data_IF_267080304274
#
_entry.id   IF_267080304274
#
_cell.length_a   1.000
_cell.length_b   1.000
_cell.length_c   1.000
_cell.angle_alpha   90.00
_cell.angle_beta   90.00
_cell.angle_gamma   90.00
#
_symmetry.space_group_name_H-M   'P 1'
#
loop_
_entity.id
_entity.type
_entity.pdbx_description
1 polymer ?
#
# COMPACT_ATOMS: atom_id res chain seq x y z
N UNK A 1 57.48 -39.17 1.49
CA UNK A 1 58.27 -38.50 0.47
C UNK A 1 57.14 -38.26 -0.32
N UNK A 2 55.54 -38.16 -0.33
CA UNK A 2 54.51 -38.78 -1.14
C UNK A 2 53.32 -37.60 -1.39
N UNK A 3 53.19 -36.20 -0.93
CA UNK A 3 52.48 -35.02 -1.13
C UNK A 3 52.60 -34.24 -1.81
N UNK A 4 53.80 -34.50 -3.05
CA UNK A 4 54.17 -33.59 -4.14
C UNK A 4 53.44 -33.98 -5.38
N UNK A 5 52.44 -35.33 -5.97
CA UNK A 5 52.13 -35.43 -7.00
C UNK A 5 50.95 -35.15 -7.12
N UNK A 6 49.81 -33.96 -6.24
CA UNK A 6 48.73 -33.27 -6.79
C UNK A 6 48.08 -32.25 -7.18
N UNK A 7 49.62 -31.36 -7.64
CA UNK A 7 49.12 -30.15 -8.36
C UNK A 7 49.20 -29.66 -9.94
N UNK A 8 49.27 -31.07 -10.32
CA UNK A 8 49.13 -30.64 -12.27
C UNK A 8 48.18 -31.55 -12.66
N UNK A 9 47.21 -30.93 -12.93
CA UNK A 9 45.93 -31.16 -13.18
C UNK A 9 45.74 -29.41 -13.91
N UNK A 10 45.38 -29.86 -15.47
CA UNK A 10 45.56 -28.74 -16.10
C UNK A 10 43.68 -28.36 -16.48
N UNK A 11 43.68 -26.97 -16.08
CA UNK A 11 42.57 -26.30 -15.54
C UNK A 11 41.88 -26.61 -16.83
N UNK A 12 40.34 -27.34 -16.51
CA UNK A 12 39.00 -27.41 -17.71
C UNK A 12 39.28 -26.27 -18.37
N UNK A 13 38.94 -26.34 -19.77
CA UNK A 13 38.76 -25.07 -20.33
C UNK A 13 37.24 -24.55 -20.34
N UNK A 14 37.41 -23.48 -19.95
CA UNK A 14 36.11 -23.01 -19.73
C UNK A 14 35.41 -22.99 -21.20
N UNK A 15 33.85 -23.83 -21.43
CA UNK A 15 33.00 -23.68 -22.21
C UNK A 15 32.89 -22.74 -22.68
N UNK A 16 33.08 -21.63 -23.71
CA UNK A 16 32.88 -20.44 -24.11
C UNK A 16 31.65 -20.57 -25.35
N UNK A 17 30.34 -20.00 -23.93
CA UNK A 17 29.60 -20.11 -24.85
C UNK A 17 29.68 -18.96 -26.12
N UNK A 18 29.84 -19.71 -27.65
CA UNK A 18 29.42 -18.93 -28.24
C UNK A 18 28.36 -18.52 -29.11
N UNK A 19 27.71 -17.72 -28.47
CA UNK A 19 26.46 -16.97 -29.14
C UNK A 19 26.38 -16.71 -30.62
N UNK A 20 25.40 -17.64 -31.43
CA UNK A 20 25.70 -17.59 -33.00
C UNK A 20 24.43 -16.46 -32.96
N UNK A 21 24.64 -15.37 -34.20
CA UNK A 21 23.63 -14.54 -34.47
C UNK A 21 22.43 -15.06 -34.79
N UNK A 22 22.32 -16.45 -34.96
CA UNK A 22 20.54 -17.23 -34.64
C UNK A 22 20.16 -17.31 -33.42
N UNK A 23 21.20 -17.33 -32.54
CA UNK A 23 21.11 -17.59 -31.44
C UNK A 23 20.02 -16.47 -30.04
N UNK A 24 20.52 -15.05 -30.69
CA UNK A 24 19.73 -13.70 -30.91
C UNK A 24 18.99 -13.37 -31.33
N UNK A 25 18.96 -14.10 -32.91
CA UNK A 25 17.43 -14.04 -33.61
C UNK A 25 16.20 -14.36 -32.60
N UNK A 26 16.49 -15.91 -32.75
CA UNK A 26 15.67 -16.72 -31.79
C UNK A 26 15.01 -15.82 -30.17
N UNK A 27 16.11 -15.37 -29.48
CA UNK A 27 16.13 -15.12 -28.67
C UNK A 27 15.12 -13.74 -28.38
N UNK A 28 15.23 -12.75 -29.64
CA UNK A 28 14.97 -11.51 -29.72
C UNK A 28 13.24 -11.67 -30.37
N UNK A 29 13.23 -12.60 -31.02
CA UNK A 29 11.36 -13.17 -31.45
C UNK A 29 10.97 -13.85 -30.36
N UNK A 30 11.76 -14.58 -29.20
CA UNK A 30 10.86 -14.80 -27.98
C UNK A 30 10.50 -13.96 -26.97
N UNK A 31 11.12 -12.71 -27.04
CA UNK A 31 11.05 -11.32 -26.20
C UNK A 31 9.90 -10.80 -26.63
N UNK A 32 9.83 -11.13 -28.02
CA UNK A 32 8.80 -9.90 -28.79
C UNK A 32 7.09 -10.67 -28.63
N UNK A 33 7.63 -11.93 -28.56
CA UNK A 33 6.34 -12.72 -28.66
C UNK A 33 6.07 -12.50 -27.49
N UNK A 34 6.34 -12.71 -26.43
CA UNK A 34 6.12 -12.44 -25.02
C UNK A 34 5.59 -11.30 -24.46
N UNK A 35 6.44 -9.79 -24.96
CA UNK A 35 5.70 -8.48 -24.95
C UNK A 35 4.46 -8.80 -25.76
N UNK A 36 4.19 -8.60 -26.73
CA UNK A 36 2.78 -9.02 -27.37
C UNK A 36 1.33 -9.48 -26.98
N UNK A 37 2.03 -10.66 -26.70
CA UNK A 37 1.15 -11.66 -26.09
C UNK A 37 0.59 -11.48 -24.67
N UNK A 38 1.64 -10.51 -23.71
CA UNK A 38 1.52 -10.04 -22.64
C UNK A 38 1.25 -8.91 -22.11
N UNK A 39 0.97 -7.58 -23.41
CA UNK A 39 1.15 -6.60 -23.53
C UNK A 39 -0.56 -6.39 -23.92
N UNK A 40 -1.34 -7.24 -24.37
CA UNK A 40 -2.30 -6.69 -25.14
C UNK A 40 -3.54 -7.58 -23.64
N UNK A 41 -3.19 -8.52 -23.02
CA UNK A 41 -4.01 -8.95 -22.27
C UNK A 41 -3.64 -8.59 -21.11
N UNK A 42 -2.72 -7.54 -20.64
CA UNK A 42 -1.97 -7.34 -19.63
C UNK A 42 -1.97 -5.96 -19.16
N UNK A 43 -2.66 -4.94 -20.31
CA UNK A 43 -2.84 -3.53 -20.23
C UNK A 43 -3.96 -2.97 -18.92
N UNK A 44 -5.13 -4.04 -18.38
CA UNK A 44 -6.04 -3.79 -17.87
C UNK A 44 -6.52 -4.17 -16.26
N UNK A 45 -5.07 -4.79 -15.97
CA UNK A 45 -4.71 -4.91 -14.68
C UNK A 45 -3.59 -4.25 -14.01
N UNK A 46 -3.32 -3.52 -13.82
CA UNK A 46 -2.36 -2.45 -12.62
C UNK A 46 -1.68 -4.11 -11.90
N UNK A 47 -0.50 -3.55 -12.69
CA UNK A 47 0.72 -4.77 -12.07
C UNK A 47 0.99 -4.48 -10.77
N UNK A 48 0.55 -4.31 -9.77
CA UNK A 48 0.85 -3.96 -8.19
C UNK A 48 0.80 -4.87 -7.26
N UNK A 49 1.61 -6.05 -8.05
CA UNK A 49 1.38 -7.49 -6.82
C UNK A 49 2.52 -8.52 -7.00
N UNK A 50 4.11 -8.01 -6.76
CA UNK A 50 5.20 -8.89 -7.05
C UNK A 50 6.32 -8.32 -6.27
N UNK A 51 5.87 -6.94 -5.51
CA UNK A 51 7.22 -6.17 -4.23
C UNK A 51 6.06 -5.88 -3.34
N UNK A 52 6.54 -6.04 -2.27
CA UNK A 52 6.22 -5.48 -0.73
C UNK A 52 5.30 -6.46 -0.01
N UNK A 53 5.27 -7.30 0.74
CA UNK A 53 4.85 -7.97 1.69
C UNK A 53 5.23 -7.54 3.02
N UNK A 54 5.27 -6.09 2.85
CA UNK A 54 4.76 -5.40 4.50
C UNK A 54 4.73 -4.16 4.81
N UNK A 55 4.39 -3.30 3.96
CA UNK A 55 4.00 -1.57 3.90
C UNK A 55 3.02 -1.57 3.33
N UNK A 56 2.28 -2.75 2.46
CA UNK A 56 1.38 -2.24 1.10
C UNK A 56 -0.07 -2.02 2.32
N UNK A 57 -0.30 -3.31 3.74
CA UNK A 57 -1.36 -3.37 4.36
C UNK A 57 -1.86 -2.07 4.65
N UNK A 58 -1.18 -1.23 5.52
CA UNK A 58 -1.72 0.36 5.79
C UNK A 58 -2.34 0.90 5.05
N UNK A 59 -1.64 0.86 3.54
CA UNK A 59 -1.93 2.13 2.61
C UNK A 59 -3.68 1.43 1.76
N UNK A 60 -3.67 0.01 1.57
CA UNK A 60 -4.95 -0.91 1.80
C UNK A 60 -6.29 -0.45 2.48
N UNK A 61 -5.74 -0.61 3.71
CA UNK A 61 -6.71 -0.24 4.62
C UNK A 61 -7.67 1.28 4.58
N UNK A 62 -6.71 2.06 4.42
CA UNK A 62 -6.55 3.35 4.54
C UNK A 62 -7.45 3.80 3.41
N UNK A 63 -7.18 2.87 2.24
CA UNK A 63 -8.17 3.35 0.91
C UNK A 63 -9.06 3.02 0.85
N UNK A 64 -9.49 1.27 1.60
CA UNK A 64 -10.87 1.00 1.60
C UNK A 64 -11.78 1.89 2.58
N UNK A 65 -11.60 2.48 3.65
CA UNK A 65 -12.05 3.15 4.59
C UNK A 65 -12.16 4.35 4.39
N UNK A 66 -11.54 4.67 2.71
CA UNK A 66 -11.93 6.29 2.27
C UNK A 66 -13.21 5.97 0.68
N UNK A 67 -13.12 4.82 0.54
CA UNK A 67 -14.08 4.38 -0.31
C UNK A 67 -15.10 4.58 0.34
N UNK A 68 -15.48 3.36 1.69
CA UNK A 68 -16.30 3.04 2.14
C UNK A 68 -17.07 4.69 2.68
N UNK A 69 -16.35 5.63 3.31
CA UNK A 69 -16.60 6.64 3.46
C UNK A 69 -17.09 7.57 2.78
N UNK A 70 -17.11 8.06 1.33
CA UNK A 70 -17.21 8.52 -0.03
C UNK A 70 -18.64 7.47 -0.64
N UNK A 71 -18.53 6.51 -0.07
CA UNK A 71 -19.55 5.80 -0.82
C UNK A 71 -21.10 6.19 0.11
N UNK A 72 -20.79 6.03 1.54
CA UNK A 72 -21.88 6.25 2.68
C UNK A 72 -22.29 8.25 2.17
N UNK A 73 -21.34 8.92 2.22
CA UNK A 73 -21.58 10.27 1.96
C UNK A 73 -22.13 10.53 1.10
N UNK A 74 -22.04 10.09 -0.30
CA UNK A 74 -22.73 9.77 -1.77
C UNK A 74 -24.10 9.52 -1.55
N UNK A 75 -24.43 8.61 -0.83
CA UNK A 75 -25.73 7.87 -0.45
C UNK A 75 -26.89 8.48 0.26
N UNK A 76 -25.86 9.74 1.45
CA UNK A 76 -26.76 10.05 2.26
C UNK A 76 -27.36 11.55 1.61
N UNK A 77 -26.67 12.17 0.59
CA UNK A 77 -26.55 13.63 -0.08
C UNK A 77 -27.59 12.98 -0.91
N UNK A 78 -27.60 11.73 -1.63
CA UNK A 78 -28.79 11.42 -2.60
C UNK A 78 -30.20 11.17 -1.84
N UNK A 79 -30.27 11.02 -0.86
CA UNK A 79 -31.38 10.52 -0.41
C UNK A 79 -32.08 11.34 1.06
N UNK A 80 -30.89 12.33 1.49
CA UNK A 80 -31.25 13.26 2.49
C UNK A 80 -32.03 14.58 2.06
N UNK A 81 -33.38 14.90 2.71
CA UNK A 81 -33.96 16.06 2.22
C UNK A 81 -32.97 17.77 2.47
N UNK A 82 -32.43 17.43 3.43
CA UNK A 82 -31.81 19.36 3.92
C UNK A 82 -30.52 19.03 3.65
N UNK A 83 -29.98 19.86 4.27
CA UNK A 83 -28.71 20.24 4.13
C UNK A 83 -27.58 19.37 4.38
N UNK A 84 -26.63 19.04 4.01
CA UNK A 84 -25.69 18.44 4.83
C UNK A 84 -23.94 19.37 5.71
N UNK A 85 -24.30 19.05 7.06
CA UNK A 85 -22.83 19.47 7.31
C UNK A 85 -21.88 18.26 7.24
N UNK A 86 -20.55 18.56 6.33
CA UNK A 86 -19.68 17.60 6.35
C UNK A 86 -18.94 17.59 7.36
N UNK A 87 -18.75 18.27 7.75
CA UNK A 87 -17.62 18.71 9.04
C UNK A 87 -18.32 18.13 10.13
N UNK A 88 -19.36 17.87 10.56
CA UNK A 88 -19.83 17.39 11.17
C UNK A 88 -19.86 15.58 11.16
N UNK A 89 -20.98 15.23 10.17
CA UNK A 89 -20.84 14.65 9.05
C UNK A 89 -19.34 13.53 9.37
N UNK A 90 -18.53 14.19 9.26
CA UNK A 90 -16.93 13.26 9.46
C UNK A 90 -16.74 13.35 10.40
N UNK A 91 -17.07 14.34 11.63
CA UNK A 91 -16.47 14.12 13.14
C UNK A 91 -17.76 12.69 13.44
N UNK A 92 -18.74 13.03 13.30
CA UNK A 92 -19.35 11.75 13.77
C UNK A 92 -19.04 10.05 13.21
N UNK A 93 -18.72 10.42 11.60
CA UNK A 93 -18.22 9.35 11.48
C UNK A 93 -16.84 8.74 12.02
N UNK A 94 -15.76 9.63 12.25
CA UNK A 94 -14.67 9.18 13.23
C UNK A 94 -15.03 8.68 14.59
N UNK A 95 -16.13 9.67 15.40
CA UNK A 95 -16.25 8.91 16.83
C UNK A 95 -16.87 7.72 16.75
N UNK A 96 -17.56 7.32 15.72
CA UNK A 96 -17.89 6.26 15.13
C UNK A 96 -17.08 4.90 15.32
N UNK A 97 -16.34 5.16 14.31
CA UNK A 97 -15.20 4.13 14.35
C UNK A 97 -14.11 3.84 15.40
N UNK A 98 -14.22 5.20 16.15
CA UNK A 98 -13.15 4.95 17.22
C UNK A 98 -13.87 4.13 18.95
N UNK A 99 -15.58 4.62 19.09
CA UNK A 99 -16.01 3.62 19.67
C UNK A 99 -16.50 1.96 19.34
N UNK A 100 -16.36 1.66 18.45
CA UNK A 100 -16.18 0.44 17.61
C UNK A 100 -14.80 -0.07 18.12
N UNK A 101 -13.79 0.36 18.27
CA UNK A 101 -12.03 0.22 18.73
C UNK A 101 -12.47 0.02 20.27
N UNK A 102 -12.95 0.74 20.92
CA UNK A 102 -12.85 0.76 22.51
C UNK A 102 -14.36 1.77 22.93
N UNK A 103 -15.06 1.46 23.85
CA UNK A 103 -16.31 2.30 24.33
C UNK A 103 -15.64 3.63 24.68
N UNK A 104 -14.26 3.78 25.37
CA UNK A 104 -13.70 4.80 26.23
C UNK A 104 -13.18 5.94 25.15
N UNK A 105 -12.91 5.69 24.35
CA UNK A 105 -12.14 6.30 22.99
C UNK A 105 -13.07 7.56 22.70
N UNK A 106 -12.78 8.80 22.65
CA UNK A 106 -13.41 9.74 22.13
C UNK A 106 -12.45 10.87 21.50
N UNK A 107 -13.20 11.30 20.21
CA UNK A 107 -12.51 12.36 18.83
C UNK A 107 -13.26 13.74 20.13
N UNK A 108 -11.97 14.33 19.84
CA UNK A 108 -12.12 15.84 19.94
C UNK A 108 -11.62 17.07 19.37
N UNK A 109 -12.78 17.76 18.30
CA UNK A 109 -12.53 18.84 17.75
C UNK A 109 -11.81 19.38 18.22
N UNK A 110 -10.89 20.64 18.06
CA UNK A 110 -10.34 21.54 18.11
C UNK A 110 -10.88 22.44 18.96
N UNK A 111 -12.18 22.85 18.61
CA UNK A 111 -12.88 23.77 19.88
C UNK A 111 -12.95 22.98 21.11
N UNK A 112 -13.60 22.00 20.97
CA UNK A 112 -13.63 20.86 22.17
C UNK A 112 -12.34 20.66 22.98
N UNK A 113 -11.43 20.57 22.24
CA UNK A 113 -9.89 20.48 22.60
C UNK A 113 -9.70 21.50 23.43
N UNK A 114 -9.65 22.37 22.85
CA UNK A 114 -9.05 23.99 23.08
C UNK A 114 -10.11 24.43 24.97
N UNK A 115 -11.73 23.70 24.84
CA UNK A 115 -12.26 24.63 25.96
C UNK A 115 -12.14 23.02 26.99
N UNK A 116 -11.48 21.83 26.62
CA UNK A 116 -11.28 20.97 27.92
C UNK A 116 -9.61 21.53 28.30
N UNK A 117 -8.86 22.08 27.44
CA UNK A 117 -7.80 22.42 27.72
C UNK A 117 -7.40 23.53 29.07
N UNK A 118 -8.49 24.66 28.49
CA UNK A 118 -8.98 25.72 29.36
C UNK A 118 -9.29 25.61 30.65
N UNK A 119 -10.12 24.67 30.84
CA UNK A 119 -10.76 23.93 31.98
C UNK A 119 -9.84 23.24 32.88
N UNK A 120 -8.81 22.64 32.04
CA UNK A 120 -7.96 21.81 33.03
C UNK A 120 -6.38 22.91 33.10
N UNK A 121 -6.70 23.96 32.38
CA UNK A 121 -5.81 24.80 33.21
C UNK A 121 -6.07 25.89 34.26
N UNK A 122 -7.61 25.92 34.00
CA UNK A 122 -8.38 26.81 35.26
C UNK A 122 -8.59 26.05 36.27
N UNK A 123 -9.06 24.65 36.77
CA UNK A 123 -8.40 23.59 37.22
C UNK A 123 -7.60 23.77 37.90
N UNK A 124 -6.40 24.17 37.67
CA UNK A 124 -4.90 24.31 38.10
C UNK A 124 -5.30 25.26 39.05
N UNK A 125 -5.77 26.42 38.48
CA UNK A 125 -5.67 27.82 39.64
C UNK A 125 -7.11 27.78 40.41
N UNK A 126 -7.42 26.88 40.73
CA UNK A 126 -8.16 26.69 42.43
C UNK A 126 -7.49 27.27 43.65
N UNK A 127 -8.11 28.47 44.16
CA UNK A 127 -7.47 28.15 45.70
C UNK A 127 -7.61 27.46 46.82
#
# INVERSE_FOLDING_TARGET
>A
MEAAREFNEKPRPYREVRFSRRFFLIAAVLVILGAVFGGTIGSSRKFHSLTSTGSVNSYRVSDEIEKDYNEAISTITGNYSGDIDYEKATQAAIQGMLTTLDPHSAYFPFSEFKKLKEDQDSRFYGI
#
